data_IF_806204274577
#
_entry.id   IF_806204274577
#
_cell.length_a   1.000
_cell.length_b   1.000
_cell.length_c   1.000
_cell.angle_alpha   90.00
_cell.angle_beta   90.00
_cell.angle_gamma   90.00
#
_symmetry.space_group_name_H-M   'P 1'
#
loop_
_entity.id
_entity.type
_entity.pdbx_description
1 polymer ?
#
# COMPACT_ATOMS: atom_id res chain seq x y z
N UNK A 1 31.28 14.16 0.69
CA UNK A 1 30.46 13.97 -0.02
C UNK A 1 29.07 13.64 -0.11
N UNK A 2 28.41 14.84 -0.03
CA UNK A 2 27.08 15.50 0.70
C UNK A 2 26.03 14.38 -0.47
N UNK A 3 25.29 13.40 0.30
CA UNK A 3 24.11 12.70 -0.78
C UNK A 3 22.72 13.79 -0.41
N UNK A 4 22.51 15.02 -0.65
CA UNK A 4 21.47 15.89 -0.17
C UNK A 4 20.67 16.28 -1.32
N UNK A 5 21.02 15.77 -2.65
CA UNK A 5 20.37 16.28 -4.16
C UNK A 5 19.73 15.22 -5.23
N UNK A 6 18.86 14.66 -4.17
CA UNK A 6 17.98 13.18 -5.28
C UNK A 6 16.39 13.66 -4.59
N UNK A 7 15.99 14.66 -4.14
CA UNK A 7 14.83 14.68 -3.04
C UNK A 7 13.71 15.53 -4.04
N UNK A 8 13.90 16.09 -5.42
CA UNK A 8 12.73 16.99 -5.72
C UNK A 8 12.43 16.66 -7.47
N UNK A 9 12.35 14.97 -7.88
CA UNK A 9 11.98 15.14 -9.36
C UNK A 9 11.10 14.05 -9.25
N UNK A 10 10.02 13.61 -8.37
CA UNK A 10 9.11 12.64 -8.38
C UNK A 10 7.96 13.55 -7.82
N UNK A 11 7.66 14.92 -7.78
CA UNK A 11 6.01 15.62 -7.11
C UNK A 11 5.40 16.28 -8.40
N UNK A 12 5.78 16.22 -9.46
CA UNK A 12 5.44 17.04 -10.94
C UNK A 12 4.65 16.31 -11.70
N UNK A 13 4.02 15.13 -11.63
CA UNK A 13 3.82 14.12 -12.62
C UNK A 13 2.24 14.07 -12.88
N UNK A 14 1.24 14.06 -11.66
CA UNK A 14 0.14 13.52 -11.37
C UNK A 14 -0.91 14.77 -11.29
N UNK A 15 -1.04 16.07 -11.59
CA UNK A 15 -2.40 16.31 -11.51
C UNK A 15 -2.92 17.57 -12.57
N UNK A 16 -2.02 17.35 -14.01
CA UNK A 16 -2.47 18.26 -15.36
C UNK A 16 -3.62 17.05 -15.63
N UNK A 17 -4.32 16.64 -15.39
CA UNK A 17 -5.60 16.10 -15.94
C UNK A 17 -6.79 16.27 -15.65
N UNK A 18 -7.57 16.82 -15.09
CA UNK A 18 -8.99 17.05 -14.64
C UNK A 18 -9.15 19.17 -14.74
N UNK A 19 -8.79 19.71 -15.70
CA UNK A 19 -8.81 20.70 -15.80
C UNK A 19 -9.51 21.62 -17.10
N UNK A 20 -9.52 20.78 -18.00
CA UNK A 20 -9.64 21.05 -19.43
C UNK A 20 -11.30 20.72 -19.70
N UNK A 21 -12.01 21.61 -19.53
CA UNK A 21 -13.26 21.01 -19.60
C UNK A 21 -14.47 22.39 -19.43
N UNK A 22 -14.28 23.68 -18.82
CA UNK A 22 -15.32 24.46 -18.74
C UNK A 22 -14.82 26.28 -19.50
N UNK A 23 -14.04 25.88 -20.58
CA UNK A 23 -13.55 27.37 -21.07
C UNK A 23 -13.57 27.15 -22.79
N UNK A 24 -15.18 27.94 -23.34
CA UNK A 24 -15.07 27.88 -24.52
C UNK A 24 -16.28 27.99 -25.25
N UNK A 25 -17.02 28.97 -24.76
CA UNK A 25 -18.13 29.73 -25.87
C UNK A 25 -18.76 31.16 -25.25
N UNK A 26 -18.00 31.71 -25.33
CA UNK A 26 -18.05 33.42 -25.65
C UNK A 26 -18.07 34.37 -26.90
N UNK A 27 -17.93 33.36 -28.26
CA UNK A 27 -18.01 34.42 -29.22
C UNK A 27 -18.38 35.60 -29.49
N UNK A 28 -17.34 36.69 -29.76
CA UNK A 28 -17.97 38.39 -30.22
C UNK A 28 -19.21 38.20 -31.22
N UNK A 29 -19.96 39.25 -30.81
CA UNK A 29 -21.07 39.67 -31.88
C UNK A 29 -20.65 41.19 -32.29
N UNK A 30 -20.09 41.61 -33.33
CA UNK A 30 -19.82 43.03 -33.32
C UNK A 30 -21.02 43.36 -34.73
N UNK A 31 -21.83 44.25 -33.88
CA UNK A 31 -22.62 44.91 -34.75
C UNK A 31 -22.45 46.02 -35.39
N UNK A 32 -22.25 45.87 -36.53
CA UNK A 32 -22.10 46.89 -37.09
C UNK A 32 -23.03 48.14 -37.27
N UNK A 33 -22.66 49.62 -37.71
CA UNK A 33 -23.75 50.55 -37.54
C UNK A 33 -23.95 50.88 -39.36
N UNK A 34 -25.10 51.05 -39.60
CA UNK A 34 -25.60 51.71 -40.73
C UNK A 34 -26.89 52.57 -39.78
N UNK A 35 -26.68 54.11 -40.63
CA UNK A 35 -26.79 55.07 -40.16
C UNK A 35 -27.98 55.39 -40.73
N UNK A 36 -29.44 55.71 -40.54
CA UNK A 36 -30.43 56.74 -41.22
C UNK A 36 -31.28 57.48 -39.75
N UNK A 37 -30.66 58.81 -40.58
CA UNK A 37 -31.36 59.90 -39.79
C UNK A 37 -33.23 60.71 -39.98
N UNK A 38 -33.37 60.48 -38.97
CA UNK A 38 -34.21 61.93 -39.06
C UNK A 38 -35.03 62.09 -37.72
N UNK A 39 -35.10 63.86 -37.71
CA UNK A 39 -35.47 64.79 -37.14
C UNK A 39 -37.08 64.96 -36.43
N UNK A 40 -37.13 65.16 -35.33
CA UNK A 40 -37.96 66.08 -34.42
C UNK A 40 -38.51 65.97 -33.72
N UNK A 41 -38.65 66.91 -32.37
CA UNK A 41 -39.27 66.70 -31.12
C UNK A 41 -38.92 67.51 -30.15
N UNK A 42 -38.00 68.37 -30.06
CA UNK A 42 -37.36 69.82 -28.59
C UNK A 42 -38.81 69.92 -27.67
N UNK A 43 -38.32 69.72 -26.88
CA UNK A 43 -39.16 70.41 -25.34
C UNK A 43 -40.01 68.95 -24.42
N UNK A 44 -39.78 68.26 -25.28
CA UNK A 44 -40.40 66.85 -23.92
C UNK A 44 -39.57 65.48 -23.87
N UNK A 45 -37.92 66.12 -24.44
CA UNK A 45 -37.25 65.25 -24.24
C UNK A 45 -35.97 65.26 -22.96
N UNK A 46 -36.33 66.86 -22.06
CA UNK A 46 -35.53 67.00 -20.97
C UNK A 46 -35.75 66.78 -19.73
N UNK A 47 -37.15 66.25 -19.57
CA UNK A 47 -37.66 65.62 -18.37
C UNK A 47 -37.62 64.25 -18.56
N UNK A 48 -37.89 63.57 -19.86
CA UNK A 48 -37.33 62.07 -20.17
C UNK A 48 -35.95 61.84 -20.04
N UNK A 49 -35.26 62.34 -20.39
CA UNK A 49 -33.69 62.61 -20.59
C UNK A 49 -33.12 62.56 -18.78
N UNK A 50 -33.97 63.25 -18.24
CA UNK A 50 -33.22 63.29 -16.87
C UNK A 50 -33.96 62.10 -15.55
N UNK A 51 -35.10 61.72 -16.03
CA UNK A 51 -35.81 60.03 -15.53
C UNK A 51 -35.25 58.96 -15.92
N UNK A 52 -34.42 58.85 -17.65
CA UNK A 52 -33.62 58.31 -17.35
C UNK A 52 -32.17 57.73 -17.41
N UNK A 53 -31.59 58.95 -16.89
CA UNK A 53 -29.93 59.44 -16.04
C UNK A 53 -30.53 58.87 -14.25
N UNK A 54 -31.96 59.33 -13.86
CA UNK A 54 -31.97 58.43 -12.60
C UNK A 54 -32.24 57.39 -12.62
N UNK A 55 -32.90 56.71 -13.43
CA UNK A 55 -33.26 55.24 -13.26
C UNK A 55 -31.96 54.83 -13.85
N UNK A 56 -30.81 55.15 -14.44
CA UNK A 56 -29.19 54.44 -15.01
C UNK A 56 -28.50 54.69 -13.62
N UNK A 57 -28.91 55.57 -12.94
CA UNK A 57 -28.04 55.47 -11.61
C UNK A 57 -28.63 54.55 -10.44
N UNK A 58 -29.62 54.32 -10.23
CA UNK A 58 -30.65 53.61 -9.59
C UNK A 58 -30.09 52.14 -9.75
N UNK A 59 -29.86 51.89 -11.26
CA UNK A 59 -29.34 50.90 -11.75
C UNK A 59 -28.04 50.47 -11.54
N UNK A 60 -27.02 51.22 -12.14
CA UNK A 60 -25.79 51.09 -11.36
C UNK A 60 -25.59 50.76 -9.82
N UNK A 61 -26.26 51.67 -9.07
CA UNK A 61 -26.24 51.10 -7.87
C UNK A 61 -26.84 49.85 -7.06
N UNK A 62 -28.25 49.43 -7.31
CA UNK A 62 -28.24 47.97 -7.50
C UNK A 62 -27.32 46.86 -8.14
N UNK A 63 -26.77 47.32 -9.20
CA UNK A 63 -25.81 46.42 -9.77
C UNK A 63 -24.52 46.22 -8.97
N UNK A 64 -24.12 47.51 -8.53
CA UNK A 64 -22.72 47.29 -7.54
C UNK A 64 -23.14 46.97 -6.18
N UNK A 65 -24.35 46.94 -5.56
CA UNK A 65 -24.78 46.28 -4.77
C UNK A 65 -24.95 44.65 -4.93
N UNK A 66 -25.57 44.27 -5.67
CA UNK A 66 -25.12 43.01 -5.98
C UNK A 66 -24.03 42.44 -6.86
N UNK A 67 -23.37 42.81 -7.26
CA UNK A 67 -22.03 42.48 -7.25
C UNK A 67 -20.96 42.42 -5.94
N UNK A 68 -21.46 42.92 -5.14
CA UNK A 68 -20.74 42.98 -3.73
C UNK A 68 -20.66 41.78 -3.26
N UNK A 69 -22.64 41.57 -2.78
CA UNK A 69 -23.04 40.68 -2.52
C UNK A 69 -22.93 39.14 -3.09
N UNK A 70 -22.44 39.59 -4.37
CA UNK A 70 -22.23 38.29 -5.39
C UNK A 70 -20.85 37.51 -4.84
N UNK A 71 -19.53 39.14 -4.98
CA UNK A 71 -18.58 38.27 -4.76
C UNK A 71 -18.32 38.80 -2.73
N UNK A 72 -18.99 38.66 -1.81
CA UNK A 72 -18.84 38.24 -0.83
C UNK A 72 -19.04 36.79 -0.72
N UNK A 73 -20.40 36.30 -1.41
CA UNK A 73 -20.63 34.83 -1.74
C UNK A 73 -20.03 33.94 -2.04
N UNK A 74 -18.72 34.25 -2.90
CA UNK A 74 -17.94 33.80 -3.89
C UNK A 74 -17.14 33.65 -2.89
N UNK A 75 -16.45 34.66 -2.53
CA UNK A 75 -15.35 34.64 -1.09
C UNK A 75 -15.56 33.89 -0.23
N UNK A 76 -16.73 33.42 0.17
CA UNK A 76 -17.69 32.57 1.72
C UNK A 76 -17.24 31.38 1.44
N UNK A 77 -18.00 31.14 -0.15
CA UNK A 77 -18.40 29.89 -0.53
C UNK A 77 -16.56 29.31 -0.55
N UNK A 78 -16.18 29.87 -1.60
CA UNK A 78 -14.32 29.72 -1.73
C UNK A 78 -13.96 29.29 -0.29
N UNK A 79 -13.79 30.28 0.58
CA UNK A 79 -13.62 29.94 1.94
C UNK A 79 -13.62 28.43 2.64
N UNK A 80 -15.44 28.40 2.73
CA UNK A 80 -15.71 26.72 3.22
C UNK A 80 -15.68 25.61 2.04
N UNK A 81 -15.04 25.75 0.97
CA UNK A 81 -14.93 24.85 -0.10
C UNK A 81 -13.31 24.41 0.56
N UNK A 82 -12.19 25.56 0.85
CA UNK A 82 -11.19 25.73 1.27
C UNK A 82 -10.85 24.70 2.32
N UNK A 83 -11.74 25.16 3.46
CA UNK A 83 -11.87 24.47 4.85
C UNK A 83 -12.25 23.01 4.75
N UNK A 84 -13.51 22.35 4.20
CA UNK A 84 -13.85 21.86 4.04
C UNK A 84 -12.97 20.65 3.39
N UNK A 85 -12.38 20.97 2.47
CA UNK A 85 -10.99 20.09 1.30
C UNK A 85 -10.06 20.34 2.56
N UNK A 86 -9.55 21.18 2.86
CA UNK A 86 -8.47 20.64 4.22
C UNK A 86 -8.80 19.69 5.24
N UNK A 87 -9.82 19.79 6.19
CA UNK A 87 -10.85 18.97 7.15
C UNK A 87 -11.08 17.74 6.17
N UNK A 88 -11.44 18.04 5.07
CA UNK A 88 -11.66 16.34 4.45
C UNK A 88 -10.45 15.43 4.30
N UNK A 89 -9.15 16.30 3.38
CA UNK A 89 -8.14 15.74 3.43
C UNK A 89 -7.47 15.04 4.50
N UNK A 90 -7.42 15.43 5.96
CA UNK A 90 -6.79 15.16 7.33
C UNK A 90 -7.92 13.96 7.52
N UNK A 91 -8.78 14.05 7.42
CA UNK A 91 -9.34 12.81 8.45
C UNK A 91 -9.41 11.82 6.89
N UNK A 92 -9.07 11.66 5.51
CA UNK A 92 -8.72 10.25 5.26
C UNK A 92 -7.28 10.08 4.98
N UNK A 93 -6.58 11.19 5.51
CA UNK A 93 -4.81 11.04 5.79
C UNK A 93 -5.14 10.25 6.66
N UNK A 94 -5.86 10.29 7.92
CA UNK A 94 -5.72 9.34 9.15
C UNK A 94 -5.91 8.36 8.70
N UNK A 95 -7.36 8.20 8.25
CA UNK A 95 -8.13 6.96 8.26
C UNK A 95 -7.01 5.94 7.36
N UNK A 96 -6.30 6.95 6.28
CA UNK A 96 -5.82 5.96 5.74
C UNK A 96 -4.16 5.26 6.46
N UNK A 97 -4.16 5.92 7.55
CA UNK A 97 -2.85 5.50 8.19
C UNK A 97 -2.85 4.77 8.95
N UNK A 98 -3.91 4.26 9.43
CA UNK A 98 -4.50 4.20 11.01
C UNK A 98 -5.20 2.43 10.32
N UNK A 99 -5.70 2.20 8.96
CA UNK A 99 -6.04 1.45 8.08
C UNK A 99 -4.96 0.71 7.68
N UNK A 100 -3.62 1.51 7.12
CA UNK A 100 -2.67 0.97 6.39
C UNK A 100 -2.01 0.47 7.98
N UNK A 101 -1.93 0.79 9.06
CA UNK A 101 -1.02 0.27 10.25
C UNK A 101 -1.71 -1.11 10.40
N UNK A 102 -3.22 -1.22 10.61
CA UNK A 102 -3.90 -2.41 10.72
C UNK A 102 -3.85 -3.56 10.21
N UNK A 103 -3.36 -3.15 8.51
CA UNK A 103 -3.56 -3.96 7.30
C UNK A 103 -2.06 -4.73 7.55
N UNK A 104 -1.16 -3.83 7.57
CA UNK A 104 0.64 -4.52 8.03
C UNK A 104 0.50 -5.24 9.50
N UNK A 105 -0.01 -4.79 10.26
CA UNK A 105 -0.72 -5.60 11.56
C UNK A 105 -1.16 -7.44 11.12
N UNK A 106 -2.07 -7.24 10.72
CA UNK A 106 -2.81 -8.22 10.45
C UNK A 106 -2.19 -8.97 9.12
N UNK A 107 -1.03 -8.28 7.91
CA UNK A 107 -0.82 -9.23 7.01
C UNK A 107 0.83 -10.30 7.80
N UNK A 108 1.22 -9.40 8.78
CA UNK A 108 2.67 -9.83 9.33
C UNK A 108 2.16 -11.15 10.36
N UNK A 109 0.73 -11.04 10.97
CA UNK A 109 0.20 -11.61 12.27
C UNK A 109 0.19 -13.56 11.23
N UNK A 110 -0.86 -12.82 10.64
CA UNK A 110 -0.79 -14.47 9.21
C UNK A 110 0.60 -14.69 9.47
N UNK A 111 1.75 -13.93 8.56
CA UNK A 111 2.94 -14.70 8.29
C UNK A 111 3.60 -15.54 9.55
N UNK A 112 3.59 -14.78 11.06
CA UNK A 112 3.96 -15.58 12.11
C UNK A 112 3.15 -17.22 12.30
N UNK A 113 2.05 -16.35 12.48
CA UNK A 113 1.45 -17.75 12.40
C UNK A 113 1.67 -19.09 11.59
N UNK A 114 2.13 -18.56 10.55
CA UNK A 114 2.48 -19.73 9.46
C UNK A 114 3.55 -19.95 10.09
N UNK A 115 4.61 -19.47 10.35
CA UNK A 115 5.94 -19.62 10.48
C UNK A 115 6.01 -20.90 11.69
N UNK A 116 4.73 -19.95 12.71
CA UNK A 116 5.00 -21.15 14.28
C UNK A 116 4.48 -22.32 14.21
N UNK A 117 3.61 -22.52 13.06
CA UNK A 117 2.97 -24.02 12.36
C UNK A 117 3.73 -24.93 11.84
N UNK A 118 4.55 -24.15 11.47
CA UNK A 118 6.02 -24.72 10.46
C UNK A 118 6.78 -25.60 11.47
N UNK A 119 7.41 -24.69 12.40
CA UNK A 119 8.26 -24.62 13.84
C UNK A 119 7.74 -26.09 14.18
N UNK A 120 6.16 -26.13 14.94
CA UNK A 120 5.33 -26.92 15.42
C UNK A 120 5.27 -28.40 14.84
N UNK A 121 4.98 -28.23 13.32
CA UNK A 121 5.31 -29.58 12.64
C UNK A 121 6.64 -29.95 12.04
N UNK A 122 7.80 -29.59 12.37
CA UNK A 122 8.92 -29.99 12.44
C UNK A 122 9.43 -30.05 13.76
N UNK A 123 9.02 -30.08 14.78
CA UNK A 123 9.09 -30.67 15.71
C UNK A 123 8.73 -31.84 16.58
N UNK A 124 7.38 -31.75 16.05
CA UNK A 124 6.71 -33.16 16.02
C UNK A 124 7.49 -34.59 14.93
N UNK A 125 7.71 -34.25 13.82
CA UNK A 125 8.63 -34.76 12.90
C UNK A 125 10.08 -35.34 13.95
N UNK A 126 10.48 -34.36 14.34
CA UNK A 126 12.13 -34.54 15.27
C UNK A 126 11.00 -35.31 16.42
N UNK A 127 10.49 -35.27 16.63
CA UNK A 127 10.02 -36.29 18.10
C UNK A 127 9.98 -37.44 17.58
N UNK A 128 9.21 -37.63 16.56
CA UNK A 128 8.85 -39.07 15.84
C UNK A 128 9.97 -39.63 15.30
N UNK A 129 11.07 -38.90 14.95
CA UNK A 129 12.05 -39.42 14.21
C UNK A 129 13.21 -39.65 15.35
N UNK A 130 13.01 -38.77 16.42
CA UNK A 130 14.01 -39.61 17.72
C UNK A 130 13.38 -40.93 18.20
N UNK A 131 12.23 -41.08 18.15
CA UNK A 131 11.51 -42.26 18.86
C UNK A 131 12.07 -43.67 17.95
N UNK A 132 12.02 -43.41 16.40
CA UNK A 132 12.39 -44.69 15.81
C UNK A 132 14.09 -44.61 15.62
N UNK A 133 14.91 -43.98 16.21
CA UNK A 133 16.35 -44.01 16.13
C UNK A 133 16.73 -44.66 17.15
N UNK A 134 15.85 -44.70 18.65
CA UNK A 134 15.61 -45.20 19.54
C UNK A 134 15.34 -46.19 19.55
N UNK A 135 14.61 -46.77 18.80
CA UNK A 135 14.02 -48.18 18.26
C UNK A 135 15.15 -48.83 17.33
N UNK A 136 15.67 -48.40 16.75
CA UNK A 136 16.92 -49.26 15.72
C UNK A 136 18.20 -49.06 16.78
N UNK A 137 18.58 -48.17 17.52
CA UNK A 137 19.67 -48.03 17.81
C UNK A 137 19.51 -49.51 19.26
N UNK A 138 18.32 -49.61 19.80
CA UNK A 138 18.19 -50.81 20.99
C UNK A 138 18.07 -52.22 19.97
N UNK A 139 18.00 -52.24 18.60
CA UNK A 139 17.91 -53.06 17.90
C UNK A 139 19.95 -53.37 17.10
N UNK A 140 20.56 -52.88 18.07
CA UNK A 140 21.93 -52.51 17.42
C UNK A 140 22.38 -51.94 15.70
N UNK A 141 21.57 -51.38 15.67
CA UNK A 141 21.61 -50.58 14.87
C UNK A 141 22.43 -49.66 14.61
N UNK A 142 23.20 -48.95 14.16
CA UNK A 142 24.19 -47.76 13.77
C UNK A 142 22.99 -46.63 13.54
N UNK A 143 23.07 -45.66 14.65
CA UNK A 143 22.13 -44.23 14.27
C UNK A 143 23.17 -42.89 14.31
N UNK A 144 24.32 -43.34 14.43
CA UNK A 144 24.95 -42.00 14.63
C UNK A 144 24.93 -41.02 13.81
N UNK A 145 25.33 -41.15 12.26
CA UNK A 145 24.72 -39.88 11.25
C UNK A 145 23.23 -39.70 11.12
N UNK A 146 22.32 -40.46 11.40
CA UNK A 146 20.46 -40.28 11.83
C UNK A 146 20.29 -38.96 12.70
N UNK A 147 21.20 -39.60 14.02
CA UNK A 147 21.29 -38.14 15.30
C UNK A 147 21.82 -37.41 15.08
N UNK A 148 22.80 -36.99 13.98
CA UNK A 148 23.74 -36.24 14.26
C UNK A 148 23.04 -35.31 13.02
N UNK A 149 22.22 -35.48 11.95
CA UNK A 149 21.31 -35.14 11.18
C UNK A 149 20.01 -33.97 11.59
N UNK A 150 19.72 -35.26 12.75
CA UNK A 150 18.11 -34.90 13.77
C UNK A 150 18.91 -33.55 14.82
N UNK A 151 20.11 -33.52 15.20
CA UNK A 151 20.61 -32.24 15.86
C UNK A 151 20.74 -31.29 15.36
N UNK A 152 21.02 -31.39 13.61
CA UNK A 152 21.28 -29.80 12.75
C UNK A 152 19.43 -29.03 12.84
N UNK A 153 18.90 -30.51 12.07
CA UNK A 153 17.50 -30.14 12.36
C UNK A 153 16.54 -29.38 13.12
N UNK A 154 16.99 -29.84 14.47
CA UNK A 154 16.89 -29.02 15.87
C UNK A 154 17.12 -27.68 15.71
N UNK A 155 18.60 -27.18 16.06
CA UNK A 155 19.00 -26.48 15.48
C UNK A 155 18.60 -25.55 14.91
N UNK A 156 18.70 -25.70 13.41
CA UNK A 156 17.59 -24.94 12.66
C UNK A 156 16.21 -24.65 12.96
N UNK A 157 15.76 -25.72 13.78
CA UNK A 157 14.18 -24.70 14.30
C UNK A 157 14.56 -24.01 15.26
N UNK A 158 15.42 -24.35 16.18
CA UNK A 158 15.39 -22.98 17.68
C UNK A 158 15.90 -21.88 16.98
N UNK A 159 16.87 -21.93 15.80
CA UNK A 159 16.95 -20.48 14.90
C UNK A 159 16.17 -19.98 14.83
N UNK A 160 15.12 -20.49 13.66
CA UNK A 160 14.27 -20.25 13.58
C UNK A 160 12.94 -19.58 14.29
N UNK A 161 12.91 -19.91 15.56
CA UNK A 161 12.38 -19.52 16.38
C UNK A 161 12.74 -18.35 16.96
N UNK A 162 13.73 -18.36 17.52
CA UNK A 162 14.77 -16.44 17.76
C UNK A 162 14.20 -15.59 16.96
N UNK A 163 14.75 -15.62 15.62
CA UNK A 163 14.28 -14.83 14.35
C UNK A 163 13.01 -14.70 14.39
N UNK A 164 11.87 -15.12 14.49
CA UNK A 164 10.44 -15.23 14.91
C UNK A 164 10.03 -14.33 15.75
N UNK A 165 10.63 -14.75 17.25
CA UNK A 165 10.21 -14.19 18.30
C UNK A 165 10.96 -12.56 18.19
N UNK A 166 11.77 -11.65 17.27
CA UNK A 166 12.06 -10.19 17.06
C UNK A 166 11.28 -10.07 16.33
N UNK A 167 9.91 -10.57 15.66
CA UNK A 167 8.96 -9.98 14.74
C UNK A 167 8.45 -8.47 15.51
N UNK A 168 7.82 -8.78 16.76
CA UNK A 168 6.79 -7.41 17.29
C UNK A 168 7.43 -6.56 17.60
N UNK A 169 8.61 -6.64 17.52
CA UNK A 169 9.82 -5.39 17.88
C UNK A 169 9.96 -4.61 16.26
N UNK A 170 9.98 -5.48 15.03
CA UNK A 170 10.18 -4.96 13.96
C UNK A 170 9.05 -4.29 13.59
N UNK A 171 7.50 -5.05 14.17
CA UNK A 171 6.25 -4.32 13.62
C UNK A 171 6.08 -2.74 14.33
N UNK A 172 6.61 -2.97 15.47
CA UNK A 172 6.55 -1.55 16.28
C UNK A 172 7.21 -0.45 15.93
N UNK A 173 8.75 -1.20 14.87
CA UNK A 173 9.62 0.00 14.53
C UNK A 173 9.05 0.19 13.31
N UNK A 174 8.37 -0.33 12.78
CA UNK A 174 7.61 0.08 11.06
C UNK A 174 6.71 1.11 11.60
N UNK A 175 5.67 0.88 12.72
CA UNK A 175 4.67 1.85 12.71
C UNK A 175 5.01 3.19 13.63
N UNK A 176 6.38 2.98 14.38
CA UNK A 176 6.75 4.07 14.60
C UNK A 176 7.74 4.98 14.12
N UNK A 177 7.45 4.93 13.37
CA UNK A 177 9.27 5.29 11.84
C UNK A 177 8.92 5.92 10.91
N UNK A 178 9.77 7.48 10.82
CA UNK A 178 9.70 8.46 9.77
C UNK A 178 10.08 7.83 8.35
N UNK A 179 10.93 6.68 8.39
CA UNK A 179 11.56 6.02 7.39
C UNK A 179 11.02 4.50 6.95
N UNK A 180 9.89 4.75 7.11
CA UNK A 180 8.82 3.36 6.65
C UNK A 180 9.57 2.14 5.98
N UNK A 181 10.13 2.33 4.62
CA UNK A 181 10.96 2.02 3.76
C UNK A 181 12.14 0.84 4.69
N UNK A 182 12.79 1.34 4.66
CA UNK A 182 13.81 0.82 5.89
C UNK A 182 12.98 -0.33 6.80
N UNK A 183 12.40 0.26 7.62
CA UNK A 183 11.60 -0.62 8.63
C UNK A 183 10.80 -1.64 8.05
N UNK A 184 10.22 -1.36 7.05
CA UNK A 184 9.69 -2.71 6.20
C UNK A 184 10.85 -3.81 5.56
N UNK A 185 12.14 -3.28 5.28
CA UNK A 185 13.07 -3.72 4.66
C UNK A 185 13.47 -5.02 5.79
N UNK A 186 13.85 -4.74 7.06
CA UNK A 186 14.03 -5.10 8.40
C UNK A 186 12.81 -6.64 9.04
N UNK A 187 11.88 -6.55 8.78
CA UNK A 187 10.32 -6.98 8.65
C UNK A 187 10.18 -7.91 8.11
N UNK A 188 10.83 -7.84 6.63
CA UNK A 188 10.82 -8.72 5.18
C UNK A 188 12.31 -9.19 5.66
N UNK A 189 13.45 -9.17 5.91
CA UNK A 189 14.44 -9.95 6.17
C UNK A 189 14.81 -10.75 7.21
N UNK A 190 13.56 -10.50 8.40
CA UNK A 190 13.54 -11.49 9.55
C UNK A 190 12.92 -12.62 9.03
N UNK A 191 11.50 -12.11 8.02
CA UNK A 191 10.73 -13.16 7.39
C UNK A 191 11.73 -14.30 6.67
N UNK A 192 12.61 -13.56 5.88
CA UNK A 192 13.38 -14.51 4.75
C UNK A 192 14.09 -14.86 5.84
N UNK A 193 14.59 -14.69 6.67
CA UNK A 193 15.96 -15.36 7.89
C UNK A 193 15.35 -16.48 8.17
N UNK A 194 14.05 -16.66 8.89
CA UNK A 194 13.08 -17.43 9.38
C UNK A 194 13.22 -19.00 8.50
N UNK A 195 12.18 -18.28 7.08
CA UNK A 195 12.16 -19.07 6.45
C UNK A 195 13.12 -20.03 5.80
N UNK A 196 14.62 -19.29 5.78
CA UNK A 196 15.76 -20.00 5.04
C UNK A 196 16.47 -20.83 5.98
N UNK A 197 16.20 -21.09 7.73
CA UNK A 197 16.32 -21.58 8.76
C UNK A 197 15.50 -23.08 8.88
N UNK A 198 14.00 -22.51 8.35
CA UNK A 198 12.73 -23.75 8.17
C UNK A 198 13.43 -24.72 7.29
N UNK A 199 13.77 -24.03 6.28
CA UNK A 199 14.30 -24.52 4.98
C UNK A 199 15.44 -25.46 5.16
N UNK A 200 15.96 -25.68 6.16
CA UNK A 200 17.70 -26.05 6.32
C UNK A 200 17.38 -27.10 7.39
N UNK A 201 16.32 -27.10 8.26
CA UNK A 201 15.44 -27.79 9.21
C UNK A 201 14.78 -29.03 8.66
N UNK A 202 14.25 -28.82 7.43
CA UNK A 202 13.19 -29.59 6.95
C UNK A 202 14.43 -30.48 5.89
N UNK A 203 15.30 -30.06 5.18
CA UNK A 203 16.15 -30.90 4.59
C UNK A 203 17.08 -31.88 5.88
N UNK A 204 17.68 -31.27 6.50
CA UNK A 204 18.03 -31.70 7.22
C UNK A 204 17.71 -32.83 7.86
N UNK A 205 16.08 -32.58 7.97
CA UNK A 205 15.40 -34.18 8.44
C UNK A 205 15.02 -35.05 7.39
N UNK A 206 15.03 -34.82 6.27
CA UNK A 206 14.78 -35.64 4.75
C UNK A 206 15.97 -36.52 4.84
N UNK A 207 16.85 -35.91 5.17
CA UNK A 207 18.59 -36.25 4.89
C UNK A 207 18.37 -37.41 6.43
N UNK A 208 18.52 -36.89 7.32
CA UNK A 208 18.31 -38.16 8.83
C UNK A 208 17.08 -39.06 8.27
N UNK A 209 16.00 -38.95 8.00
CA UNK A 209 15.04 -40.18 7.21
C UNK A 209 16.01 -40.89 6.13
N UNK A 210 16.01 -40.32 4.95
CA UNK A 210 17.18 -40.81 3.88
C UNK A 210 18.57 -42.19 4.97
N UNK A 211 19.15 -41.23 5.69
CA UNK A 211 19.95 -42.25 7.02
C UNK A 211 19.63 -43.40 7.12
N UNK A 212 18.25 -43.19 7.45
CA UNK A 212 17.86 -43.90 8.74
C UNK A 212 17.33 -44.92 7.98
N UNK A 213 16.98 -44.73 6.57
CA UNK A 213 16.67 -45.96 5.80
C UNK A 213 17.68 -46.54 5.69
N UNK A 214 18.76 -46.34 5.00
CA UNK A 214 20.24 -46.71 5.04
C UNK A 214 20.67 -47.92 5.53
N UNK A 215 20.62 -47.16 6.86
CA UNK A 215 21.25 -47.89 8.48
C UNK A 215 20.19 -49.00 8.25
N UNK A 216 18.98 -48.84 8.87
CA UNK A 216 17.53 -50.40 8.76
C UNK A 216 18.05 -51.16 7.55
N UNK A 217 18.87 -50.69 6.11
CA UNK A 217 18.77 -52.00 5.34
C UNK A 217 17.39 -51.65 5.03
N UNK A 218 16.58 -50.80 4.34
CA UNK A 218 15.82 -50.58 3.52
C UNK A 218 15.81 -49.84 2.23
N UNK A 219 16.60 -50.73 1.33
CA UNK A 219 16.82 -50.06 0.04
C UNK A 219 16.25 -48.62 -0.37
N UNK A 220 16.43 -47.54 -0.67
CA UNK A 220 15.65 -46.45 -1.53
C UNK A 220 15.18 -46.99 -3.08
N UNK A 221 14.15 -47.52 -3.25
CA UNK A 221 13.44 -47.76 -4.28
C UNK A 221 13.87 -46.56 -5.38
N UNK A 222 14.33 -46.57 -6.28
CA UNK A 222 14.89 -45.30 -6.79
C UNK A 222 13.50 -44.97 -8.02
N UNK A 223 13.71 -43.53 -7.96
CA UNK A 223 12.79 -42.17 -8.97
C UNK A 223 12.17 -43.33 -10.05
N UNK A 224 10.79 -43.14 -9.72
CA UNK A 224 9.47 -43.25 -10.70
C UNK A 224 8.98 -41.46 -10.75
N UNK A 225 10.31 -41.09 -11.40
CA UNK A 225 9.11 -40.10 -12.87
C UNK A 225 9.29 -40.50 -14.05
N UNK A 226 8.01 -40.98 -14.36
CA UNK A 226 7.92 -40.50 -15.84
C UNK A 226 6.36 -40.78 -15.88
N UNK A 227 5.74 -39.05 -15.84
CA UNK A 227 4.58 -38.81 -16.19
C UNK A 227 4.54 -38.97 -17.92
N UNK A 228 4.72 -39.93 -18.50
CA UNK A 228 4.26 -39.75 -19.99
C UNK A 228 3.11 -38.91 -20.18
N UNK A 229 2.66 -37.92 -20.88
CA UNK A 229 1.78 -37.29 -21.59
C UNK A 229 1.70 -37.99 -22.65
N UNK A 230 0.37 -38.43 -22.82
CA UNK A 230 -0.38 -38.71 -23.54
C UNK A 230 -1.42 -37.60 -23.99
N UNK A 231 -0.83 -37.70 -25.64
CA UNK A 231 -1.69 -36.12 -26.10
C UNK A 231 -2.71 -37.09 -27.02
N UNK A 232 -4.08 -36.95 -26.61
CA UNK A 232 -5.06 -37.79 -27.70
C UNK A 232 -5.89 -36.27 -28.28
N UNK A 233 -5.94 -37.23 -29.83
CA UNK A 233 -6.17 -36.21 -30.75
C UNK A 233 -8.21 -35.73 -30.47
#
# INVERSE_FOLDING_TARGET
MNTATYKNWILTGAVAALALFLLGFFAVARAETTSGASTEGDSAATSTSTQIRERLRQQEEDLRERSRAIQERLNTERENIRTMASTTREKIRQKVETAAAERFRAQVSMVVRRLNAAVERLLRLSDRLESRLNKLADKGIDVTEPRALLGIARTEIANAESVIGEMPEAVEAVLGSDTPRETFKKTRDIIDQAKASLKKAHRALVDAIVATKAAGGVKADEAATSTEAETDD
#
